data_IF_544951568605
#
_entry.id   IF_544951568605
#
_cell.length_a   1.000
_cell.length_b   1.000
_cell.length_c   1.000
_cell.angle_alpha   90.00
_cell.angle_beta   90.00
_cell.angle_gamma   90.00
#
_symmetry.space_group_name_H-M   'P 1'
#
loop_
_entity.id
_entity.type
_entity.pdbx_description
1 polymer ?
#
# COMPACT_ATOMS: atom_id res chain seq x y z
N UNK A 1 10.92 -26.15 -9.61
CA UNK A 1 10.01 -26.36 -8.14
C UNK A 1 9.06 -25.32 -8.41
N UNK A 2 7.75 -25.31 -7.96
CA UNK A 2 6.75 -24.88 -8.40
C UNK A 2 6.95 -23.42 -7.28
N UNK A 3 6.30 -22.40 -7.53
CA UNK A 3 6.48 -20.90 -7.29
C UNK A 3 5.70 -21.45 -5.64
N UNK A 4 4.52 -21.61 -5.62
CA UNK A 4 3.72 -21.81 -3.86
C UNK A 4 4.82 -22.64 -3.35
N UNK A 5 5.34 -23.69 -3.46
CA UNK A 5 6.12 -24.47 -2.65
C UNK A 5 7.20 -23.41 -2.44
N UNK A 6 7.87 -23.08 -3.18
CA UNK A 6 8.96 -21.48 -3.13
C UNK A 6 8.68 -20.27 -1.92
N UNK A 7 7.67 -19.81 -2.52
CA UNK A 7 6.93 -19.03 -1.23
C UNK A 7 6.51 -19.36 0.10
N UNK A 8 6.22 -20.91 0.44
CA UNK A 8 6.11 -21.78 1.57
C UNK A 8 7.41 -22.06 2.09
N UNK A 9 8.56 -21.98 1.23
CA UNK A 9 10.14 -21.94 2.38
C UNK A 9 10.27 -20.53 2.44
N UNK A 10 9.78 -19.50 2.05
CA UNK A 10 10.40 -18.21 2.09
C UNK A 10 9.52 -17.99 3.14
N UNK A 11 8.26 -18.26 3.66
CA UNK A 11 7.63 -17.93 5.03
C UNK A 11 8.12 -18.80 6.38
N UNK A 12 8.56 -20.11 5.87
CA UNK A 12 9.62 -20.30 6.60
C UNK A 12 10.63 -19.74 7.21
N UNK A 13 11.08 -19.02 6.13
CA UNK A 13 12.53 -18.57 6.25
C UNK A 13 12.30 -17.01 7.20
N UNK A 14 11.14 -16.56 7.33
CA UNK A 14 10.76 -15.01 7.65
C UNK A 14 11.69 -14.29 6.89
N UNK A 15 11.83 -15.09 5.50
CA UNK A 15 12.38 -13.90 4.26
C UNK A 15 11.17 -12.99 3.61
N UNK A 16 11.38 -11.28 3.79
CA UNK A 16 10.35 -10.48 3.44
C UNK A 16 10.80 -10.82 1.58
N UNK A 17 11.85 -10.62 1.37
CA UNK A 17 12.57 -10.56 -0.12
C UNK A 17 13.25 -11.23 -0.95
N UNK A 18 13.19 -12.25 -1.93
CA UNK A 18 13.90 -13.00 -2.15
C UNK A 18 13.46 -12.82 -3.96
N UNK A 19 14.96 -13.03 -4.62
CA UNK A 19 14.92 -13.11 -5.99
C UNK A 19 15.62 -14.22 -6.65
N UNK A 20 15.37 -14.83 -7.55
CA UNK A 20 15.85 -16.37 -8.25
C UNK A 20 15.76 -16.20 -9.59
N UNK A 21 17.44 -16.35 -10.25
CA UNK A 21 17.03 -16.43 -11.78
C UNK A 21 16.40 -17.80 -12.41
N UNK A 22 15.38 -17.47 -13.40
CA UNK A 22 14.79 -18.43 -14.06
C UNK A 22 15.02 -18.33 -15.92
N UNK A 23 14.82 -19.23 -16.42
CA UNK A 23 14.71 -19.43 -17.33
C UNK A 23 13.49 -19.71 -18.21
N UNK A 24 12.85 -18.56 -18.96
CA UNK A 24 11.77 -19.12 -19.91
C UNK A 24 11.68 -19.35 -21.08
N UNK A 25 10.92 -20.88 -21.27
CA UNK A 25 10.85 -21.72 -22.76
C UNK A 25 10.03 -20.24 -23.79
N UNK A 26 10.47 -19.92 -24.44
CA UNK A 26 9.84 -19.26 -25.12
C UNK A 26 9.11 -19.73 -26.71
N UNK A 27 9.38 -21.46 -27.12
CA UNK A 27 9.35 -21.82 -28.25
C UNK A 27 10.65 -22.05 -29.03
N UNK A 28 10.71 -22.63 -30.12
CA UNK A 28 11.96 -22.69 -30.55
C UNK A 28 12.99 -23.23 -30.28
N UNK A 29 12.93 -24.04 -28.99
CA UNK A 29 14.46 -24.07 -28.23
C UNK A 29 14.98 -22.90 -27.92
N UNK A 30 14.85 -21.60 -27.53
CA UNK A 30 14.98 -20.53 -27.28
C UNK A 30 14.49 -20.05 -25.59
N UNK A 31 15.07 -19.95 -24.85
CA UNK A 31 15.69 -19.56 -23.92
C UNK A 31 16.17 -18.20 -23.56
N UNK A 32 15.13 -17.85 -22.51
CA UNK A 32 15.45 -15.95 -22.10
C UNK A 32 15.59 -16.06 -20.23
N UNK A 33 16.47 -15.24 -20.02
CA UNK A 33 16.79 -15.55 -18.67
C UNK A 33 15.69 -14.43 -17.88
N UNK A 34 15.61 -14.47 -16.75
CA UNK A 34 14.85 -13.99 -16.38
C UNK A 34 14.82 -14.36 -15.16
N UNK A 35 14.18 -12.76 -13.90
CA UNK A 35 14.33 -13.04 -12.76
C UNK A 35 13.00 -12.96 -11.99
N UNK A 36 13.27 -14.22 -11.17
CA UNK A 36 11.59 -14.18 -10.07
C UNK A 36 11.72 -13.51 -9.36
N UNK A 37 11.12 -12.37 -8.71
CA UNK A 37 11.02 -11.81 -7.36
C UNK A 37 9.67 -11.91 -6.62
N UNK A 38 10.08 -12.53 -5.25
CA UNK A 38 8.98 -12.10 -4.45
C UNK A 38 9.50 -11.84 -3.18
N UNK A 39 7.79 -10.77 -3.07
CA UNK A 39 7.78 -9.57 -2.28
C UNK A 39 6.79 -10.04 -1.16
N UNK A 40 6.79 -10.28 -0.33
CA UNK A 40 5.99 -10.25 1.13
C UNK A 40 5.39 -8.66 1.06
N UNK A 41 4.15 -9.23 1.91
CA UNK A 41 2.66 -8.05 1.77
C UNK A 41 2.71 -7.72 2.51
N UNK A 42 2.80 -6.79 3.33
CA UNK A 42 2.50 -6.06 4.70
C UNK A 42 1.52 -6.39 5.52
N UNK A 43 0.53 -6.15 4.61
CA UNK A 43 -0.70 -5.90 5.03
C UNK A 43 -1.68 -7.19 4.74
N UNK A 44 -1.29 -8.53 4.01
CA UNK A 44 -1.83 -10.07 4.07
C UNK A 44 -2.47 -9.85 5.49
N UNK A 45 -3.67 -10.73 4.93
CA UNK A 45 -4.56 -11.29 5.78
C UNK A 45 -4.52 -12.58 6.26
N UNK A 46 -3.76 -13.04 5.00
CA UNK A 46 -3.32 -14.62 4.96
C UNK A 46 -2.20 -15.53 5.67
N UNK A 47 -2.18 -16.13 6.03
CA UNK A 47 -1.06 -16.50 7.26
C UNK A 47 0.21 -17.82 6.82
N UNK A 48 -0.43 -17.95 5.31
CA UNK A 48 0.36 -18.67 4.61
C UNK A 48 1.04 -18.05 3.05
N UNK A 49 1.83 -19.07 2.27
CA UNK A 49 2.14 -18.45 0.94
C UNK A 49 1.40 -17.32 0.55
N UNK A 50 0.57 -17.00 0.36
CA UNK A 50 -0.38 -15.75 -0.16
C UNK A 50 0.00 -14.46 0.32
N UNK A 51 0.74 -14.75 1.56
CA UNK A 51 1.67 -13.31 1.57
C UNK A 51 2.46 -12.98 0.83
N UNK A 52 2.77 -13.52 -0.05
CA UNK A 52 4.10 -13.48 -1.02
C UNK A 52 3.12 -13.00 -2.94
N UNK A 53 3.70 -11.75 -2.63
CA UNK A 53 3.16 -11.29 -4.09
C UNK A 53 4.70 -11.91 -5.35
N UNK A 54 4.25 -12.29 -6.45
CA UNK A 54 5.55 -12.91 -7.03
C UNK A 54 5.63 -12.02 -8.15
N UNK A 55 7.14 -11.65 -8.64
CA UNK A 55 6.59 -10.34 -10.05
C UNK A 55 8.09 -11.35 -10.72
N UNK A 56 7.79 -10.90 -12.28
CA UNK A 56 8.77 -11.37 -13.18
C UNK A 56 8.87 -10.54 -14.05
N UNK A 57 10.88 -10.17 -14.37
CA UNK A 57 11.26 -9.18 -15.08
C UNK A 57 12.41 -9.43 -15.16
N UNK A 58 12.85 -8.95 -16.29
CA UNK A 58 14.28 -9.33 -16.62
C UNK A 58 15.13 -8.13 -16.52
N UNK A 59 14.94 -7.35 -16.05
CA UNK A 59 15.27 -6.07 -15.18
C UNK A 59 15.36 -6.45 -13.69
N UNK A 60 16.71 -5.42 -13.04
CA UNK A 60 17.38 -6.03 -11.71
C UNK A 60 16.32 -5.46 -11.01
N UNK A 61 15.98 -5.91 -10.03
CA UNK A 61 14.36 -5.62 -8.80
C UNK A 61 14.25 -3.77 -8.26
N UNK A 62 15.24 -3.14 -8.89
CA UNK A 62 15.02 -2.07 -8.31
C UNK A 62 13.98 -1.33 -9.05
N UNK A 63 13.49 -1.56 -10.34
CA UNK A 63 11.81 -1.19 -10.79
C UNK A 63 10.73 -1.76 -9.88
N UNK A 64 10.75 -2.08 -8.87
CA UNK A 64 9.62 -2.25 -7.99
C UNK A 64 9.32 -1.81 -6.93
N UNK A 65 10.05 -0.54 -6.55
CA UNK A 65 10.34 0.25 -5.61
C UNK A 65 9.67 1.21 -6.53
N UNK A 66 10.34 1.89 -7.52
CA UNK A 66 9.33 2.57 -8.62
C UNK A 66 7.84 2.70 -8.33
N UNK A 67 8.02 1.21 -9.17
CA UNK A 67 6.58 0.54 -9.43
C UNK A 67 5.59 0.83 -8.41
N UNK A 68 6.25 0.86 -6.74
CA UNK A 68 5.33 0.95 -5.39
C UNK A 68 5.05 2.21 -5.42
N UNK A 69 5.61 3.43 -5.64
CA UNK A 69 4.91 5.42 -6.39
C UNK A 69 3.74 4.86 -6.76
N UNK A 70 3.27 4.09 -7.42
CA UNK A 70 2.04 3.99 -8.55
C UNK A 70 0.83 3.48 -7.69
N UNK A 71 1.26 2.66 -6.64
CA UNK A 71 0.55 2.22 -5.75
C UNK A 71 -0.04 3.40 -4.40
N UNK A 72 0.96 4.06 -4.19
CA UNK A 72 0.66 4.79 -2.89
C UNK A 72 -0.27 6.30 -3.55
N UNK A 73 -0.58 6.57 -4.80
CA UNK A 73 -1.59 7.21 -5.28
C UNK A 73 -2.80 6.87 -4.92
N UNK A 74 -2.66 5.29 -5.50
CA UNK A 74 -4.30 5.02 -5.36
C UNK A 74 -4.39 4.72 -4.17
N UNK A 75 -3.68 4.45 -2.51
CA UNK A 75 -3.57 4.61 -1.64
C UNK A 75 -4.18 6.21 -1.12
N UNK A 76 -3.48 7.11 -1.16
CA UNK A 76 -3.65 8.78 -1.57
C UNK A 76 -4.91 8.69 -1.58
N UNK A 77 -5.58 8.79 -3.20
CA UNK A 77 -7.12 8.62 -3.54
C UNK A 77 -7.70 7.78 -2.92
N UNK A 78 -7.69 7.20 -2.14
CA UNK A 78 -8.58 6.41 -1.44
C UNK A 78 -8.80 7.27 -0.31
N UNK A 79 -8.25 7.68 0.58
CA UNK A 79 -7.89 8.17 1.43
C UNK A 79 -8.63 9.79 1.62
N UNK A 80 -8.33 10.44 0.18
CA UNK A 80 -9.25 12.02 -0.37
C UNK A 80 -10.50 11.69 0.03
N UNK A 81 -11.35 10.33 -0.61
CA UNK A 81 -12.30 10.16 -0.70
C UNK A 81 -12.57 9.67 0.12
N UNK A 82 -12.49 9.44 1.23
CA UNK A 82 -13.31 9.55 2.60
C UNK A 82 -13.40 10.74 3.11
N UNK A 83 -12.87 11.65 2.61
CA UNK A 83 -12.95 13.23 3.12
C UNK A 83 -14.25 14.08 1.76
N UNK A 84 -14.48 13.14 0.64
CA UNK A 84 -15.62 13.78 -0.04
C UNK A 84 -17.03 13.60 0.12
N UNK A 85 -17.45 14.21 0.04
CA UNK A 85 -19.25 14.13 0.59
C UNK A 85 -19.76 14.06 -0.21
N UNK A 86 -20.65 12.73 -0.72
CA UNK A 86 -20.89 12.30 -1.99
C UNK A 86 -22.64 12.91 -2.39
N UNK A 87 -21.86 14.05 -2.91
CA UNK A 87 -22.82 14.77 -4.12
C UNK A 87 -23.71 13.96 -5.38
N UNK A 88 -25.09 14.16 -5.08
CA UNK A 88 -25.49 13.70 -6.25
C UNK A 88 -25.50 14.76 -7.70
N UNK A 89 -24.56 15.93 -7.77
CA UNK A 89 -24.96 16.98 -8.27
C UNK A 89 -24.24 16.63 -9.25
N UNK A 90 -24.74 16.52 -11.27
CA UNK A 90 -24.18 16.62 -12.27
C UNK A 90 -23.33 17.75 -12.95
N UNK A 91 -23.19 18.86 -11.58
CA UNK A 91 -22.38 20.00 -12.19
C UNK A 91 -21.06 19.46 -12.18
N UNK A 92 -20.19 19.96 -13.01
CA UNK A 92 -18.50 19.85 -12.95
C UNK A 92 -18.15 21.07 -12.18
N UNK A 93 -18.58 21.75 -11.76
CA UNK A 93 -17.83 22.75 -10.91
C UNK A 93 -18.02 22.99 -9.60
N UNK A 94 -19.14 22.30 -9.21
CA UNK A 94 -19.43 21.59 -7.86
C UNK A 94 -18.58 20.15 -7.45
N UNK A 95 -18.10 19.67 -8.16
CA UNK A 95 -17.54 18.29 -7.90
C UNK A 95 -16.08 18.40 -8.17
N UNK A 96 -15.32 19.43 -9.05
CA UNK A 96 -14.26 20.02 -8.76
C UNK A 96 -13.79 20.71 -7.44
N UNK A 97 -14.60 21.94 -7.08
CA UNK A 97 -14.43 22.68 -6.08
C UNK A 97 -15.03 21.10 -4.52
N UNK A 98 -15.79 20.20 -4.74
CA UNK A 98 -15.57 19.10 -3.25
C UNK A 98 -13.76 18.46 -3.84
N UNK A 99 -13.71 18.15 -5.24
CA UNK A 99 -12.14 17.41 -5.16
C UNK A 99 -11.28 18.34 -4.72
N UNK A 100 -11.11 19.44 -5.11
CA UNK A 100 -10.29 20.49 -4.28
C UNK A 100 -10.20 20.92 -3.06
N UNK A 101 -11.46 21.11 -2.54
CA UNK A 101 -11.39 20.81 -0.94
C UNK A 101 -11.07 19.76 0.12
N UNK A 102 -11.32 18.48 -0.87
CA UNK A 102 -10.91 17.48 0.00
C UNK A 102 -9.51 16.84 -0.16
N UNK A 103 -8.68 17.60 -0.98
CA UNK A 103 -7.16 17.33 -1.51
C UNK A 103 -6.89 18.59 -0.31
N UNK A 104 -7.29 19.53 -0.37
CA UNK A 104 -6.83 20.70 1.20
C UNK A 104 -6.91 20.28 2.40
N UNK A 105 -8.25 19.87 2.68
CA UNK A 105 -8.81 19.14 3.77
C UNK A 105 -7.40 17.97 4.46
N UNK A 106 -7.24 17.20 3.67
CA UNK A 106 -6.12 16.24 3.26
C UNK A 106 -4.75 17.16 3.70
N UNK A 107 -4.43 17.64 2.99
CA UNK A 107 -2.82 18.18 3.28
C UNK A 107 -2.45 18.92 4.60
N UNK A 108 -4.19 19.73 4.86
CA UNK A 108 -3.97 20.16 6.63
C UNK A 108 -3.64 18.40 7.49
N UNK A 109 -4.63 18.38 7.41
CA UNK A 109 -4.42 16.95 7.96
C UNK A 109 -3.57 16.33 8.00
N UNK A 110 -2.81 16.14 7.20
CA UNK A 110 -1.37 15.18 6.99
C UNK A 110 -0.34 15.90 7.77
N UNK A 111 -0.38 17.65 7.56
CA UNK A 111 0.22 18.12 8.31
C UNK A 111 0.11 18.87 9.56
N UNK A 112 -1.15 18.59 10.42
CA UNK A 112 -1.60 18.35 11.55
C UNK A 112 -0.92 17.06 12.01
N UNK A 113 -1.02 15.60 11.36
CA UNK A 113 -0.48 13.97 11.55
C UNK A 113 1.07 14.28 11.56
N UNK A 114 1.65 14.97 11.22
CA UNK A 114 3.18 15.12 10.73
C UNK A 114 3.80 16.25 12.27
N UNK A 115 3.17 17.33 12.43
CA UNK A 115 3.55 17.94 13.84
C UNK A 115 3.29 16.80 15.03
N UNK A 116 2.19 16.34 15.56
CA UNK A 116 1.60 15.55 16.08
C UNK A 116 3.03 14.22 16.44
N UNK A 117 3.16 14.06 15.22
CA UNK A 117 3.89 12.76 15.45
C UNK A 117 5.53 13.47 15.32
N UNK A 118 5.91 14.55 15.12
CA UNK A 118 6.93 15.35 15.62
C UNK A 118 7.23 15.67 17.13
N UNK A 119 6.08 15.69 17.60
CA UNK A 119 6.06 16.29 19.04
C UNK A 119 5.84 15.19 19.78
N UNK A 120 5.24 14.00 19.45
CA UNK A 120 5.39 12.70 20.21
C UNK A 120 6.65 11.58 19.87
N UNK A 121 6.68 11.47 19.10
CA UNK A 121 8.06 10.72 18.69
C UNK A 121 9.30 10.64 18.37
N UNK A 122 9.52 12.24 17.99
CA UNK A 122 11.11 12.13 17.14
C UNK A 122 11.84 11.56 16.45
N UNK A 123 10.98 10.03 15.69
CA UNK A 123 11.07 9.51 14.67
C UNK A 123 10.29 9.13 13.67
N UNK A 124 9.97 9.50 12.05
CA UNK A 124 9.31 9.57 11.65
C UNK A 124 9.31 8.26 10.94
N UNK A 125 7.78 7.60 11.46
CA UNK A 125 7.00 6.24 10.36
C UNK A 125 6.23 6.82 9.20
N UNK A 126 6.10 6.34 8.20
CA UNK A 126 5.71 7.06 7.27
C UNK A 126 4.05 6.39 7.32
N UNK A 127 3.61 5.50 8.19
CA UNK A 127 2.55 5.45 8.14
C UNK A 127 1.41 6.59 9.71
N UNK A 128 0.03 6.83 8.99
CA UNK A 128 -0.48 7.97 9.57
C UNK A 128 -0.93 7.38 11.03
N UNK A 129 -0.34 7.70 12.27
CA UNK A 129 -0.79 6.70 13.51
C UNK A 129 -1.99 7.08 13.73
N UNK A 130 -2.62 8.61 13.35
CA UNK A 130 -4.48 8.27 13.72
C UNK A 130 -5.15 8.04 12.21
N UNK A 131 -5.85 7.27 12.44
CA UNK A 131 -6.63 6.71 11.74
C UNK A 131 -7.87 7.12 12.02
N UNK A 132 -8.96 7.86 11.19
CA UNK A 132 -10.28 7.83 11.71
C UNK A 132 -11.08 7.45 12.98
N UNK A 133 -10.75 6.05 12.62
CA UNK A 133 -11.71 4.84 13.31
C UNK A 133 -10.64 4.92 14.95
N UNK A 134 -9.76 4.96 15.04
CA UNK A 134 -8.76 5.28 16.30
C UNK A 134 -9.53 6.37 17.27
N UNK A 135 -9.82 7.97 16.36
CA UNK A 135 -10.43 8.49 17.16
C UNK A 135 -11.77 8.88 17.43
N UNK A 136 -12.79 8.03 16.40
CA UNK A 136 -14.06 7.13 16.61
C UNK A 136 -14.15 6.59 17.77
N UNK A 137 -13.23 5.81 17.83
CA UNK A 137 -12.89 4.71 19.23
C UNK A 137 -12.58 5.37 20.55
N UNK A 138 -11.82 6.25 20.06
CA UNK A 138 -11.55 6.79 21.86
C UNK A 138 -12.89 7.60 21.79
N UNK A 139 -13.81 8.57 21.18
CA UNK A 139 -14.77 9.57 21.33
C UNK A 139 -15.89 8.75 21.57
N UNK A 140 -16.27 7.26 21.20
CA UNK A 140 -17.11 6.47 21.75
C UNK A 140 -17.13 6.08 23.51
N UNK A 141 -15.67 5.92 23.75
CA UNK A 141 -14.84 5.15 25.18
C UNK A 141 -15.07 6.61 26.00
N UNK A 142 -14.64 7.64 25.84
CA UNK A 142 -14.94 8.98 26.54
C UNK A 142 -16.94 9.47 26.43
N UNK A 143 -17.57 8.94 25.65
CA UNK A 143 -18.79 9.44 25.61
C UNK A 143 -20.02 9.20 26.33
N UNK A 144 -18.99 7.76 26.01
CA UNK A 144 -20.33 6.38 26.86
C UNK A 144 -21.69 6.21 26.40
N UNK A 145 -22.06 6.53 25.39
CA UNK A 145 -23.08 6.61 24.52
C UNK A 145 -23.15 5.07 23.64
N UNK A 146 -23.82 4.04 24.67
CA UNK A 146 -24.54 3.04 23.73
C UNK A 146 -25.43 2.41 23.46
#
# INVERSE_FOLDING_TARGET
>A
TSERAQAKRLLQRGQDRYETGRKLHLGKNEWHETTLIYRRKEDSEHDDHRQYSVFMSNRGSGFLTEYGYRWEIESGYKSIKRFMAATTSKDFGLRFFYFAFACLLYSIWRAVDLLVQVELTGEYEHAPIVTADNTLTLLKKETGIG
#
